data_IF_205379024788
#
_entry.id   IF_205379024788
#
_cell.length_a   1.000
_cell.length_b   1.000
_cell.length_c   1.000
_cell.angle_alpha   90.00
_cell.angle_beta   90.00
_cell.angle_gamma   90.00
#
_symmetry.space_group_name_H-M   'P 1'
#
loop_
_entity.id
_entity.type
_entity.pdbx_description
1 polymer ?
#
# COMPACT_ATOMS: atom_id res chain seq x y z
N UNK A 1 -3.19 -18.72 -24.63
CA UNK A 1 -2.97 -17.90 -23.97
C UNK A 1 -3.49 -17.20 -23.11
N UNK A 2 -2.95 -17.34 -21.70
CA UNK A 2 -4.13 -16.91 -20.54
C UNK A 2 -3.69 -15.61 -20.32
N UNK A 3 -4.79 -14.18 -20.37
CA UNK A 3 -4.82 -13.21 -19.44
C UNK A 3 -4.88 -13.22 -18.61
N UNK A 4 -3.49 -12.77 -17.81
CA UNK A 4 -3.46 -12.47 -16.41
C UNK A 4 -4.25 -10.45 -16.05
N UNK A 5 -5.14 -10.21 -15.22
CA UNK A 5 -5.29 -9.10 -14.95
C UNK A 5 -4.91 -8.72 -13.88
N UNK A 6 -3.95 -7.83 -13.96
CA UNK A 6 -3.27 -7.18 -12.50
C UNK A 6 -4.21 -5.70 -12.52
N UNK A 7 -4.61 -5.37 -11.05
CA UNK A 7 -5.03 -4.04 -10.59
C UNK A 7 -3.99 -3.69 -9.24
N UNK A 8 -3.53 -2.45 -9.47
CA UNK A 8 -2.92 -1.79 -8.33
C UNK A 8 -3.75 -0.81 -8.20
N UNK A 9 -4.27 -0.75 -6.56
CA UNK A 9 -5.08 -0.02 -5.98
C UNK A 9 -4.87 0.83 -4.61
N UNK A 10 -4.43 2.22 -3.91
CA UNK A 10 -4.72 2.53 -3.02
C UNK A 10 -5.85 2.37 -2.52
N UNK A 11 -6.52 2.00 -1.14
CA UNK A 11 -7.60 1.79 -0.66
C UNK A 11 -7.72 2.73 0.83
N UNK A 12 -7.23 3.81 0.64
CA UNK A 12 -7.16 4.76 1.79
C UNK A 12 -9.09 5.16 2.03
N UNK A 13 -8.98 5.58 2.80
CA UNK A 13 -10.42 6.21 2.88
C UNK A 13 -11.02 6.76 4.62
N UNK A 14 -11.55 8.08 4.66
CA UNK A 14 -11.70 8.04 5.73
C UNK A 14 -12.93 7.80 6.27
N UNK A 15 -12.79 7.62 7.76
CA UNK A 15 -13.79 6.89 8.46
C UNK A 15 -15.50 7.12 8.12
N UNK A 16 -15.52 8.41 7.27
CA UNK A 16 -17.27 8.55 7.29
C UNK A 16 -17.39 8.20 5.89
N UNK A 17 -16.66 7.30 5.24
CA UNK A 17 -16.81 6.82 3.96
C UNK A 17 -16.08 5.41 3.54
N UNK A 18 -15.33 5.41 4.58
CA UNK A 18 -15.00 4.01 3.78
C UNK A 18 -15.67 2.46 4.02
N UNK A 19 -16.73 2.24 4.40
CA UNK A 19 -17.66 1.66 4.20
C UNK A 19 -18.24 1.51 2.58
N UNK A 20 -18.43 2.50 1.96
CA UNK A 20 -19.40 2.45 0.78
C UNK A 20 -18.20 2.33 -0.14
N UNK A 21 -17.33 3.18 -0.12
CA UNK A 21 -15.97 3.01 -0.80
C UNK A 21 -15.30 1.43 -0.98
N UNK A 22 -15.24 0.91 0.21
CA UNK A 22 -14.99 -0.38 0.53
C UNK A 22 -16.04 -1.03 -0.19
N UNK A 23 -17.21 -1.53 0.01
CA UNK A 23 -18.56 -1.73 -0.76
C UNK A 23 -18.09 -1.60 -2.34
N UNK A 24 -18.51 -0.74 -2.62
CA UNK A 24 -18.17 -0.20 -4.07
C UNK A 24 -16.72 -0.86 -4.89
N UNK A 25 -15.79 -1.01 -4.33
CA UNK A 25 -14.18 -1.43 -4.80
C UNK A 25 -14.35 -3.43 -4.55
N UNK A 26 -15.41 -4.14 -3.98
CA UNK A 26 -15.18 -5.30 -3.55
C UNK A 26 -16.55 -5.71 -4.64
N UNK A 27 -17.79 -4.86 -4.66
CA UNK A 27 -18.44 -5.02 -5.98
C UNK A 27 -17.77 -4.99 -7.44
N UNK A 28 -16.98 -3.88 -7.40
CA UNK A 28 -16.37 -3.94 -8.64
C UNK A 28 -15.10 -5.30 -9.15
N UNK A 29 -14.45 -6.07 -7.66
CA UNK A 29 -13.84 -6.85 -8.09
C UNK A 29 -14.84 -8.04 -8.06
N UNK A 30 -15.47 -8.36 -8.12
CA UNK A 30 -16.80 -9.27 -7.82
C UNK A 30 -17.00 -9.42 -9.72
N UNK A 31 -17.40 -7.93 -10.20
CA UNK A 31 -17.83 -7.73 -11.28
C UNK A 31 -16.78 -8.32 -12.69
N UNK A 32 -15.14 -7.25 -12.47
CA UNK A 32 -14.60 -7.30 -13.50
C UNK A 32 -13.37 -8.47 -13.73
N UNK A 33 -13.39 -9.36 -12.35
CA UNK A 33 -12.53 -10.45 -11.70
C UNK A 33 -11.21 -10.59 -12.22
N UNK A 34 -10.59 -9.79 -11.62
CA UNK A 34 -9.17 -9.46 -11.91
C UNK A 34 -8.34 -10.86 -11.22
N UNK A 35 -7.28 -11.18 -12.00
CA UNK A 35 -6.34 -12.01 -11.79
C UNK A 35 -5.42 -12.20 -10.62
N UNK A 36 -5.12 -10.79 -10.22
CA UNK A 36 -4.39 -10.38 -9.37
C UNK A 36 -5.15 -9.10 -8.86
N UNK A 37 -5.09 -8.94 -7.37
CA UNK A 37 -5.00 -7.59 -7.30
C UNK A 37 -4.35 -6.89 -6.14
N UNK A 38 -3.57 -6.16 -6.12
CA UNK A 38 -2.68 -5.38 -4.80
C UNK A 38 -3.55 -4.28 -4.22
N UNK A 39 -4.03 -4.43 -3.05
CA UNK A 39 -4.08 -3.10 -2.03
C UNK A 39 -3.32 -2.63 -1.01
N UNK A 40 -3.04 -1.07 -1.46
CA UNK A 40 -2.91 -0.54 -0.26
C UNK A 40 -3.48 -0.24 0.88
N UNK A 41 -3.44 0.68 1.86
CA UNK A 41 -3.98 0.87 3.21
C UNK A 41 -5.25 0.04 3.75
N UNK A 42 -5.12 -1.41 3.51
CA UNK A 42 -6.46 -1.95 4.04
C UNK A 42 -5.77 -2.53 5.12
N UNK A 43 -5.80 -1.37 6.15
CA UNK A 43 -5.18 -2.22 7.71
C UNK A 43 -6.21 -1.69 8.46
N UNK A 44 -7.35 -1.93 8.70
CA UNK A 44 -8.69 -2.25 9.31
C UNK A 44 -8.94 -3.21 9.54
N UNK A 45 -8.75 -3.74 11.00
CA UNK A 45 -9.89 -5.19 11.42
C UNK A 45 -11.20 -5.15 10.34
N UNK A 46 -12.21 -4.08 10.29
CA UNK A 46 -13.44 -4.24 9.48
C UNK A 46 -13.10 -4.89 7.60
N UNK A 47 -12.26 -3.83 7.40
CA UNK A 47 -11.82 -4.19 6.14
C UNK A 47 -11.15 -5.80 5.68
N UNK A 48 -10.39 -5.76 6.33
CA UNK A 48 -10.00 -7.21 6.39
C UNK A 48 -10.67 -8.48 6.14
N UNK A 49 -11.89 -8.31 7.65
CA UNK A 49 -12.80 -9.32 7.35
C UNK A 49 -13.44 -9.46 6.42
N UNK A 50 -14.34 -8.09 5.96
CA UNK A 50 -15.05 -7.88 4.90
C UNK A 50 -14.71 -8.18 3.30
N UNK A 51 -13.05 -8.21 2.96
CA UNK A 51 -12.37 -9.03 2.28
C UNK A 51 -12.28 -10.67 2.17
N UNK A 52 -12.37 -10.99 3.24
CA UNK A 52 -12.61 -12.03 3.53
C UNK A 52 -13.60 -12.93 3.36
N UNK A 53 -14.49 -12.37 4.05
CA UNK A 53 -16.35 -12.63 4.17
C UNK A 53 -16.74 -12.68 2.58
N UNK A 54 -16.17 -12.09 1.67
CA UNK A 54 -16.91 -11.65 0.25
C UNK A 54 -16.18 -11.83 -0.70
N UNK A 55 -14.83 -12.45 -0.50
CA UNK A 55 -14.07 -12.70 -1.51
C UNK A 55 -13.20 -14.08 -1.79
N UNK A 56 -13.15 -14.67 -0.17
CA UNK A 56 -12.48 -15.95 -0.14
C UNK A 56 -13.13 -17.12 -0.39
N UNK A 57 -14.80 -17.54 -1.15
CA UNK A 57 -14.97 -18.11 -2.37
C UNK A 57 -14.06 -18.18 -3.61
N UNK A 58 -13.67 -17.19 -4.08
CA UNK A 58 -13.00 -16.69 -5.57
C UNK A 58 -11.67 -16.31 -5.75
N UNK A 59 -11.15 -15.75 -4.45
CA UNK A 59 -9.76 -15.44 -4.32
C UNK A 59 -9.22 -16.46 -2.47
N UNK A 60 -7.52 -16.46 -2.96
CA UNK A 60 -6.72 -16.82 -1.88
C UNK A 60 -6.41 -15.02 -1.69
N UNK A 61 -6.60 -14.94 -0.66
CA UNK A 61 -6.58 -13.54 0.08
C UNK A 61 -5.17 -13.71 1.36
N UNK A 62 -4.28 -12.49 1.05
CA UNK A 62 -2.98 -12.13 1.64
C UNK A 62 -2.95 -11.46 2.28
N UNK A 63 -3.07 -10.82 3.75
CA UNK A 63 -3.41 -9.66 4.33
C UNK A 63 -1.72 -9.60 4.63
N UNK A 64 -1.63 -8.19 5.25
CA UNK A 64 0.32 -7.77 5.64
C UNK A 64 -0.59 -8.24 6.75
N UNK A 65 0.06 -8.68 7.59
CA UNK A 65 0.09 -8.79 9.05
C UNK A 65 1.13 -8.54 10.27
N UNK A 66 1.47 -7.00 9.94
CA UNK A 66 2.32 -6.76 11.08
C UNK A 66 2.37 -7.44 12.46
N UNK A 67 3.06 -8.13 12.77
CA UNK A 67 3.49 -8.97 14.42
C UNK A 67 4.26 -7.51 14.64
N UNK A 68 4.20 -7.16 15.32
CA UNK A 68 4.53 -5.48 15.70
C UNK A 68 6.18 -5.54 16.00
N UNK A 69 6.40 -5.16 15.00
CA UNK A 69 8.51 -4.94 15.65
C UNK A 69 8.25 -3.67 16.80
N UNK A 70 9.22 -3.96 17.84
CA UNK A 70 9.79 -3.62 18.91
C UNK A 70 9.51 -1.55 18.55
N UNK A 71 8.68 -0.87 19.09
CA UNK A 71 8.96 0.58 18.65
C UNK A 71 10.20 0.67 18.92
N UNK A 72 10.58 1.77 17.90
CA UNK A 72 11.67 2.44 18.53
C UNK A 72 11.87 3.24 19.91
N UNK A 73 12.65 2.92 20.68
CA UNK A 73 12.62 3.33 21.91
C UNK A 73 12.30 4.95 22.23
N UNK A 74 12.09 6.03 20.98
CA UNK A 74 11.83 7.09 20.86
C UNK A 74 10.63 7.49 21.02
N UNK A 75 9.97 6.27 20.21
CA UNK A 75 7.99 6.67 19.93
C UNK A 75 7.61 6.22 21.22
N UNK A 76 8.65 5.80 22.30
CA UNK A 76 8.02 6.22 23.63
C UNK A 76 8.23 7.49 24.30
N UNK A 77 9.25 8.54 24.42
CA UNK A 77 9.15 9.46 24.91
C UNK A 77 8.29 10.68 24.72
N UNK A 78 7.83 10.72 23.81
CA UNK A 78 6.59 11.61 23.86
C UNK A 78 5.39 11.13 24.84
N UNK A 79 4.96 9.82 24.94
CA UNK A 79 4.05 9.45 25.77
C UNK A 79 4.48 9.78 27.01
N UNK A 80 5.68 9.52 27.42
CA UNK A 80 6.50 9.33 28.71
C UNK A 80 6.53 10.96 29.00
N UNK A 81 6.68 11.75 28.21
CA UNK A 81 6.95 13.55 28.26
C UNK A 81 5.70 14.09 29.00
N UNK A 82 4.92 13.41 27.76
CA UNK A 82 3.04 13.69 28.12
C UNK A 82 2.50 13.33 29.77
N UNK A 83 3.00 11.82 29.99
CA UNK A 83 2.61 11.64 31.40
C UNK A 83 3.41 12.01 32.49
N UNK A 84 4.61 12.78 32.20
CA UNK A 84 5.32 13.19 33.48
C UNK A 84 5.12 15.08 33.26
N UNK A 85 4.48 15.46 32.18
CA UNK A 85 3.98 16.81 32.73
C UNK A 85 2.00 16.45 33.31
N UNK A 86 1.60 15.50 32.71
CA UNK A 86 0.21 15.30 33.58
C UNK A 86 0.47 15.03 35.06
N UNK A 87 1.74 14.01 35.74
CA UNK A 87 1.85 13.99 36.92
C UNK A 87 2.71 15.24 37.64
N UNK A 88 3.09 16.04 36.82
CA UNK A 88 3.79 17.29 37.46
C UNK A 88 2.59 18.30 37.88
N UNK A 89 1.44 18.89 36.80
CA UNK A 89 1.00 19.42 36.20
C UNK A 89 -0.70 19.39 36.53
N UNK A 90 -1.03 17.73 36.23
CA UNK A 90 -2.77 17.30 36.44
C UNK A 90 -3.35 17.19 37.99
N UNK A 91 -2.61 17.48 39.34
CA UNK A 91 -3.31 17.98 40.10
C UNK A 91 -3.41 19.22 40.10
N UNK A 92 -3.81 19.77 38.86
CA UNK A 92 -4.43 21.47 38.35
C UNK A 92 -5.49 20.72 37.21
N UNK A 93 -5.49 19.88 36.75
CA UNK A 93 -5.72 19.64 35.24
C UNK A 93 -7.24 18.22 35.34
N UNK A 94 -8.13 19.20 34.27
CA UNK A 94 -9.35 17.80 34.45
C UNK A 94 -9.13 16.43 34.02
N UNK A 95 -9.95 15.53 34.95
CA UNK A 95 -9.58 14.23 34.98
C UNK A 95 -10.11 13.69 33.26
N UNK A 96 -10.81 14.53 32.35
CA UNK A 96 -10.87 13.62 31.20
C UNK A 96 -9.67 14.18 30.36
N UNK A 97 -8.46 14.99 30.42
CA UNK A 97 -7.13 15.18 30.20
C UNK A 97 -6.67 14.21 30.47
N UNK A 98 -6.61 14.03 31.58
CA UNK A 98 -5.86 12.68 32.38
C UNK A 98 -6.42 11.12 31.21
N UNK A 99 -7.54 11.15 31.29
CA UNK A 99 -7.72 9.67 30.51
C UNK A 99 -7.67 9.85 28.91
N UNK A 100 -8.11 11.28 28.58
CA UNK A 100 -7.57 10.91 26.81
C UNK A 100 -6.07 11.01 26.61
N UNK A 101 -5.19 11.50 27.83
CA UNK A 101 -3.62 11.53 27.49
C UNK A 101 -3.12 9.94 27.69
N UNK A 102 -3.99 9.76 28.84
CA UNK A 102 -3.87 8.08 29.06
C UNK A 102 -4.17 6.98 27.86
N UNK A 103 -4.94 7.46 27.17
CA UNK A 103 -5.98 6.41 26.07
C UNK A 103 -4.34 6.38 25.16
N UNK A 104 -4.33 7.66 24.71
CA UNK A 104 -3.05 7.89 23.41
C UNK A 104 -1.61 7.21 24.06
N UNK A 105 -1.29 7.07 25.52
CA UNK A 105 -0.15 6.77 26.12
C UNK A 105 -0.34 5.47 25.86
N UNK A 106 -1.21 4.96 27.06
CA UNK A 106 -1.55 3.69 27.05
C UNK A 106 -1.92 2.45 26.20
N UNK A 107 -2.24 3.41 25.25
CA UNK A 107 -3.09 2.41 23.58
C UNK A 107 -1.28 1.38 22.81
N UNK A 108 -0.20 2.06 23.41
CA UNK A 108 1.44 1.87 22.94
C UNK A 108 1.78 1.43 23.69
N UNK A 109 1.36 1.41 25.22
CA UNK A 109 2.42 0.90 26.36
C UNK A 109 1.77 0.05 27.27
N UNK A 110 0.59 -0.18 27.25
CA UNK A 110 -0.80 -0.92 28.00
C UNK A 110 -1.18 -1.92 27.11
N UNK A 111 -1.11 -1.85 25.79
CA UNK A 111 -1.62 -3.22 24.67
C UNK A 111 -0.99 -4.70 25.21
N UNK A 112 0.33 -4.54 25.77
CA UNK A 112 1.45 -6.03 26.06
C UNK A 112 0.73 -6.23 26.94
N UNK A 113 -0.06 -5.93 27.94
CA UNK A 113 -0.61 -5.89 29.07
C UNK A 113 -1.61 -6.28 30.06
N UNK A 114 -2.80 -6.33 29.25
CA UNK A 114 -3.85 -6.47 29.45
C UNK A 114 -4.87 -7.53 28.70
N UNK A 115 -5.42 -8.61 29.22
CA UNK A 115 -5.45 -9.89 28.94
C UNK A 115 -6.60 -9.79 28.33
N UNK A 116 -7.61 -9.26 28.42
CA UNK A 116 -8.60 -9.14 27.38
C UNK A 116 -8.32 -8.88 25.59
N UNK A 117 -6.98 -8.12 25.89
CA UNK A 117 -6.47 -7.62 24.37
C UNK A 117 -5.74 -8.68 23.75
N UNK A 118 -5.30 -9.91 24.91
CA UNK A 118 -4.78 -11.04 24.22
C UNK A 118 -5.51 -12.01 23.71
N UNK A 119 -6.66 -12.19 24.07
CA UNK A 119 -7.91 -12.27 23.20
C UNK A 119 -8.35 -11.82 22.02
N UNK A 120 -8.26 -11.16 21.71
CA UNK A 120 -8.70 -9.76 20.54
C UNK A 120 -7.34 -10.47 19.65
N UNK A 121 -6.09 -10.73 20.22
CA UNK A 121 -4.73 -11.04 18.99
C UNK A 121 -4.29 -9.68 18.27
N UNK A 122 -3.79 -8.76 19.18
CA UNK A 122 -3.45 -7.45 18.57
C UNK A 122 -2.56 -7.42 17.65
N UNK A 123 -2.13 -7.94 16.31
CA UNK A 123 -2.29 -7.86 14.76
C UNK A 123 -2.15 -6.36 14.46
N UNK A 124 -0.90 -5.85 14.88
CA UNK A 124 -0.79 -4.19 14.57
C UNK A 124 -1.60 -3.76 13.52
N UNK A 125 -1.96 -2.94 13.40
CA UNK A 125 -2.76 -1.90 11.95
C UNK A 125 -1.41 -1.12 11.88
N UNK A 126 -0.52 -1.53 10.68
CA UNK A 126 0.09 -0.66 10.16
C UNK A 126 -0.64 0.47 9.14
N UNK A 127 -1.12 1.84 9.31
CA UNK A 127 -1.77 2.29 8.42
C UNK A 127 -1.38 1.82 6.55
N UNK A 128 -0.65 1.92 6.22
CA UNK A 128 0.19 1.82 5.11
C UNK A 128 -0.42 0.18 4.37
N UNK A 129 -0.67 -0.15 5.50
CA UNK A 129 -0.69 -2.29 5.45
C UNK A 129 -0.83 -2.69 4.10
N UNK A 130 -0.67 -3.80 3.25
CA UNK A 130 -0.77 -3.94 1.98
C UNK A 130 -2.13 -4.99 2.26
N UNK A 131 -2.45 -5.73 1.00
CA UNK A 131 -3.45 -6.86 0.91
C UNK A 131 -2.75 -7.33 -0.51
N UNK A 132 -2.96 -8.67 -1.05
CA UNK A 132 -2.70 -8.90 -2.12
C UNK A 132 -3.65 -10.58 -2.30
N UNK A 133 -4.68 -10.47 -3.50
CA UNK A 133 -5.43 -11.27 -3.62
C UNK A 133 -4.92 -11.95 -5.29
N UNK A 134 -5.28 -13.55 -5.03
CA UNK A 134 -5.42 -14.10 -6.45
C UNK A 134 -6.75 -14.99 -6.66
N UNK A 135 -7.24 -15.04 -7.76
CA UNK A 135 -8.07 -15.21 -8.86
C UNK A 135 -7.85 -16.86 -8.05
N UNK A 136 -8.90 -17.59 -8.02
CA UNK A 136 -8.82 -19.13 -7.95
C UNK A 136 -9.57 -19.56 -9.09
N UNK A 137 -9.71 -18.91 -9.94
CA UNK A 137 -9.90 -19.79 -11.58
C UNK A 137 -8.58 -19.41 -12.03
N UNK A 138 -7.56 -18.79 -11.44
CA UNK A 138 -6.45 -18.92 -12.28
C UNK A 138 -5.23 -19.63 -11.59
N UNK A 139 -5.73 -19.46 -10.11
CA UNK A 139 -4.34 -19.68 -9.27
C UNK A 139 -4.73 -20.93 -8.62
N UNK A 140 -4.28 -21.52 -8.77
CA UNK A 140 -4.32 -23.30 -8.00
C UNK A 140 -4.22 -22.85 -6.26
N UNK A 141 -3.08 -22.51 -6.04
CA UNK A 141 -2.85 -22.00 -4.63
C UNK A 141 -2.25 -20.38 -4.91
N UNK A 142 -2.39 -19.92 -3.80
CA UNK A 142 -1.31 -18.50 -3.43
C UNK A 142 -1.16 -18.33 -2.17
N UNK A 143 0.58 -17.70 -1.22
CA UNK A 143 0.48 -17.73 -0.10
C UNK A 143 1.72 -16.45 0.17
N UNK A 144 1.77 -15.90 1.29
CA UNK A 144 2.71 -15.00 1.31
C UNK A 144 4.45 -15.66 1.46
N UNK A 145 5.26 -14.95 0.73
CA UNK A 145 6.37 -15.40 0.92
C UNK A 145 7.19 -14.55 1.58
N UNK A 146 6.83 -13.28 1.49
CA UNK A 146 7.80 -12.48 2.29
C UNK A 146 6.52 -11.26 2.67
N UNK A 147 6.41 -10.50 3.70
CA UNK A 147 5.72 -9.54 4.63
C UNK A 147 6.60 -8.74 5.62
N UNK A 148 7.20 -7.52 4.72
CA UNK A 148 8.36 -6.80 5.83
C UNK A 148 7.93 -5.42 5.83
N UNK A 149 8.21 -5.03 7.13
CA UNK A 149 8.39 -3.48 7.37
C UNK A 149 9.75 -2.96 6.80
N UNK A 150 10.20 -2.04 5.98
CA UNK A 150 11.43 -0.97 5.63
C UNK A 150 11.88 -0.89 7.24
N UNK A 151 13.05 -1.56 7.29
CA UNK A 151 13.77 -0.81 8.68
C UNK A 151 13.95 0.73 8.86
N UNK A 152 13.73 1.09 10.20
CA UNK A 152 14.10 2.32 11.01
C UNK A 152 14.72 3.32 9.75
N UNK A 153 15.64 3.26 9.69
CA UNK A 153 16.86 4.06 9.24
C UNK A 153 16.26 4.16 7.35
N UNK A 154 15.99 3.64 6.79
CA UNK A 154 15.37 3.38 5.55
C UNK A 154 14.08 4.28 5.27
N UNK A 155 13.32 4.35 6.23
CA UNK A 155 11.81 4.81 6.47
C UNK A 155 11.67 6.42 5.54
N UNK A 156 12.62 7.11 6.32
CA UNK A 156 12.60 8.54 5.56
C UNK A 156 11.97 9.34 5.75
N UNK A 157 10.78 9.50 6.73
CA UNK A 157 10.14 10.23 7.23
C UNK A 157 11.19 12.12 7.38
N UNK A 158 10.73 13.04 6.91
CA UNK A 158 11.46 14.31 7.19
C UNK A 158 11.24 14.53 8.80
N UNK A 159 12.86 15.01 9.16
CA UNK A 159 12.76 15.86 10.45
C UNK A 159 11.92 17.03 10.91
N UNK A 160 10.42 17.34 11.35
CA UNK A 160 10.42 18.66 10.93
C UNK A 160 11.51 19.53 11.54
N UNK A 161 11.15 20.88 11.36
CA UNK A 161 11.00 22.24 11.99
C UNK A 161 10.68 22.35 13.41
N UNK A 162 11.71 22.46 14.47
CA UNK A 162 11.50 22.75 15.55
C UNK A 162 10.66 23.76 16.05
N UNK A 163 10.53 24.56 15.36
CA UNK A 163 9.61 25.54 15.46
C UNK A 163 7.87 25.42 15.10
N UNK A 164 7.41 24.39 14.60
CA UNK A 164 6.38 23.61 14.71
C UNK A 164 6.17 22.45 15.81
N UNK A 165 5.41 22.29 16.57
CA UNK A 165 5.38 21.11 17.39
C UNK A 165 4.14 20.40 17.59
N UNK A 166 3.30 20.45 16.61
CA UNK A 166 2.47 20.34 15.81
C UNK A 166 2.89 18.78 14.72
N UNK A 167 4.33 19.08 13.86
CA UNK A 167 4.47 18.63 12.96
C UNK A 167 5.88 17.04 13.70
N UNK A 168 6.20 17.78 14.86
CA UNK A 168 6.90 16.87 15.98
C UNK A 168 5.86 15.67 16.02
N UNK A 169 4.17 15.98 17.16
CA UNK A 169 3.81 14.92 17.02
C UNK A 169 3.08 14.16 15.68
N UNK A 170 2.86 14.76 14.64
CA UNK A 170 2.74 14.12 13.77
C UNK A 170 3.85 13.18 12.72
N UNK A 171 5.21 13.54 12.88
CA UNK A 171 6.30 12.60 13.08
C UNK A 171 6.33 11.42 14.16
N UNK A 172 5.65 11.85 15.15
CA UNK A 172 5.63 10.89 15.67
C UNK A 172 4.57 9.72 15.11
N UNK A 173 3.68 9.98 14.59
CA UNK A 173 2.57 9.21 14.37
C UNK A 173 3.18 8.46 13.19
N UNK A 174 3.71 9.51 12.17
CA UNK A 174 4.50 8.36 10.78
C UNK A 174 5.54 7.81 11.18
N UNK A 175 6.31 7.72 11.87
CA UNK A 175 7.64 6.71 12.07
C UNK A 175 6.36 5.39 13.59
N UNK A 176 5.73 5.98 13.65
CA UNK A 176 4.75 5.17 14.81
C UNK A 176 3.57 3.86 13.75
N UNK A 177 2.93 4.24 13.52
CA UNK A 177 1.31 4.02 12.17
C UNK A 177 1.70 4.03 10.99
N UNK A 178 2.43 4.96 10.27
CA UNK A 178 2.77 5.04 8.65
C UNK A 178 3.91 4.42 8.48
N UNK A 179 3.77 2.76 8.27
CA UNK A 179 5.35 1.94 8.00
C UNK A 179 4.89 1.90 6.30
N UNK A 180 6.05 2.24 5.69
CA UNK A 180 6.26 2.06 4.07
C UNK A 180 6.65 0.18 4.33
N UNK A 181 6.76 -0.58 3.52
CA UNK A 181 6.53 -1.79 3.50
C UNK A 181 5.84 -2.55 2.59
N UNK A 182 6.09 -3.75 2.21
CA UNK A 182 6.38 -4.43 0.72
C UNK A 182 5.53 -5.82 0.88
N UNK A 183 5.01 -6.59 0.67
CA UNK A 183 4.43 -7.93 0.61
C UNK A 183 4.62 -8.66 -0.56
N UNK A 184 5.67 -9.34 -0.66
CA UNK A 184 5.57 -10.58 -1.95
C UNK A 184 5.27 -12.09 -1.91
N UNK A 185 4.02 -11.91 -2.72
CA UNK A 185 3.46 -13.17 -2.34
C UNK A 185 3.46 -14.11 -3.91
N UNK A 186 3.31 -15.19 -3.80
CA UNK A 186 3.62 -16.37 -4.60
C UNK A 186 1.87 -17.03 -4.93
N UNK A 187 1.93 -16.91 -6.17
CA UNK A 187 0.77 -17.96 -7.24
C UNK A 187 1.00 -19.08 -8.06
N UNK A 188 0.54 -19.78 -8.02
CA UNK A 188 0.49 -20.92 -8.55
C UNK A 188 -0.18 -20.83 -9.94
N UNK A 189 0.08 -21.17 -10.80
CA UNK A 189 -1.07 -21.09 -11.81
C UNK A 189 -1.73 -22.15 -12.09
N UNK A 190 -2.45 -22.65 -12.41
CA UNK A 190 -3.60 -23.82 -12.49
C UNK A 190 -2.40 -24.99 -13.38
N UNK A 191 -2.07 -24.20 -14.76
CA UNK A 191 -1.00 -24.81 -15.77
C UNK A 191 0.52 -24.86 -14.93
N UNK A 192 0.54 -24.75 -13.43
CA UNK A 192 2.38 -25.17 -12.77
C UNK A 192 2.84 -23.82 -12.80
N UNK A 193 2.79 -22.48 -13.73
CA UNK A 193 3.30 -21.46 -13.73
C UNK A 193 3.72 -21.04 -12.71
N UNK A 194 4.55 -20.05 -12.13
CA UNK A 194 4.87 -19.26 -10.77
C UNK A 194 4.67 -18.09 -11.11
N UNK A 195 4.32 -17.12 -10.30
CA UNK A 195 3.79 -15.53 -10.34
C UNK A 195 4.44 -15.27 -9.12
N UNK A 196 5.24 -13.98 -9.09
CA UNK A 196 5.55 -13.25 -7.92
C UNK A 196 5.07 -12.17 -8.12
N UNK A 197 3.90 -11.63 -6.65
CA UNK A 197 3.10 -10.31 -6.55
C UNK A 197 3.78 -9.80 -5.85
N UNK A 198 4.07 -8.69 -5.68
CA UNK A 198 5.34 -7.72 -5.02
C UNK A 198 4.60 -6.43 -4.58
N UNK A 199 3.76 -5.99 -3.65
CA UNK A 199 2.80 -4.80 -3.02
C UNK A 199 3.96 -4.53 -2.35
N UNK A 200 4.14 -3.14 -3.07
CA UNK A 200 4.77 -1.90 -2.45
C UNK A 200 3.64 -0.76 -2.07
N UNK A 201 3.89 -0.37 -0.54
CA UNK A 201 3.81 1.33 -0.38
C UNK A 201 4.57 1.88 -0.04
N UNK A 202 5.80 3.07 -0.62
CA UNK A 202 6.73 3.33 -0.29
C UNK A 202 6.32 5.26 0.54
N UNK A 203 7.21 5.23 0.56
CA UNK A 203 7.57 6.42 1.50
C UNK A 203 6.79 7.47 1.13
N UNK A 204 6.26 8.30 1.89
CA UNK A 204 5.68 9.42 1.49
C UNK A 204 6.95 10.58 1.28
N UNK A 205 6.05 12.10 0.20
CA UNK A 205 6.89 13.35 0.44
C UNK A 205 8.05 13.47 -1.14
N UNK A 206 7.90 14.39 -1.56
CA UNK A 206 8.51 14.50 -3.10
C UNK A 206 8.98 15.59 -2.80
N UNK A 207 10.47 15.89 -3.33
CA UNK A 207 11.12 14.57 -3.34
C UNK A 207 11.87 13.68 -2.02
N UNK A 208 11.71 11.97 -2.09
CA UNK A 208 11.99 11.99 -1.26
C UNK A 208 12.98 10.47 -1.74
N UNK A 209 14.25 10.46 -1.24
CA UNK A 209 15.71 9.84 -1.75
C UNK A 209 15.70 8.63 -1.22
N UNK A 210 14.83 8.09 -0.19
CA UNK A 210 15.03 6.87 0.79
C UNK A 210 14.41 6.05 -0.31
N UNK A 211 12.86 6.40 -1.24
CA UNK A 211 11.92 5.36 -1.93
C UNK A 211 13.40 4.49 -2.62
N UNK A 212 14.48 5.31 -3.39
CA UNK A 212 15.39 4.62 -4.01
C UNK A 212 16.17 3.00 -2.99
N UNK A 213 16.34 3.90 -2.25
CA UNK A 213 17.05 2.80 -0.62
C UNK A 213 15.84 1.37 -0.27
N UNK A 214 14.61 2.07 -0.42
CA UNK A 214 13.88 1.02 -0.11
C UNK A 214 13.51 0.38 -1.29
N UNK A 215 13.20 0.48 -2.39
CA UNK A 215 13.22 -0.48 -4.22
C UNK A 215 14.67 -1.26 -4.04
N UNK A 216 15.86 -1.09 -3.59
CA UNK A 216 16.71 -1.65 -3.42
C UNK A 216 16.47 -3.09 -2.49
N UNK A 217 16.19 -2.68 -1.64
CA UNK A 217 15.75 -3.38 -0.90
C UNK A 217 14.53 -4.75 -1.14
N UNK A 218 13.78 -3.79 -1.81
CA UNK A 218 12.36 -4.60 -2.43
C UNK A 218 13.64 -5.44 -3.58
N UNK A 219 13.78 -5.13 -4.62
CA UNK A 219 14.71 -5.62 -5.77
C UNK A 219 16.02 -6.54 -5.50
N UNK A 220 16.65 -6.53 -4.53
CA UNK A 220 17.02 -7.64 -3.63
C UNK A 220 16.10 -8.75 -3.02
N UNK A 221 15.72 -8.94 -2.60
CA UNK A 221 14.42 -9.86 -2.27
C UNK A 221 13.67 -10.27 -3.00
N UNK A 222 13.56 -9.88 -4.21
CA UNK A 222 13.14 -10.39 -5.56
C UNK A 222 14.37 -11.08 -6.06
N UNK A 223 14.98 -10.83 -6.54
CA UNK A 223 16.14 -11.41 -6.72
C UNK A 223 16.28 -12.63 -6.28
N UNK A 224 16.46 -12.62 -5.17
CA UNK A 224 16.88 -14.47 -4.41
C UNK A 224 15.82 -15.39 -4.30
N UNK A 225 14.37 -14.39 -4.59
CA UNK A 225 13.27 -15.08 -4.19
C UNK A 225 12.86 -15.58 -6.01
N UNK A 226 12.90 -14.82 -6.74
CA UNK A 226 13.19 -15.42 -8.21
C UNK A 226 13.53 -16.77 -8.77
N UNK A 227 12.81 -17.04 -9.65
CA UNK A 227 13.26 -18.16 -10.04
C UNK A 227 13.46 -18.15 -11.76
N UNK A 228 14.01 -18.83 -12.72
CA UNK A 228 14.23 -18.76 -14.46
C UNK A 228 12.44 -18.95 -14.67
N UNK A 229 12.21 -18.15 -15.78
CA UNK A 229 10.66 -18.07 -16.15
C UNK A 229 9.56 -17.61 -15.14
N UNK A 230 10.08 -16.89 -14.12
CA UNK A 230 8.82 -16.24 -13.16
C UNK A 230 8.15 -15.12 -14.15
N UNK A 231 6.97 -14.80 -13.62
CA UNK A 231 6.24 -14.00 -14.06
C UNK A 231 6.02 -13.07 -12.66
N UNK A 232 7.16 -11.84 -13.09
CA UNK A 232 6.61 -10.56 -11.52
C UNK A 232 6.54 -9.58 -11.63
N UNK A 233 5.40 -9.36 -11.38
CA UNK A 233 4.83 -8.07 -10.91
C UNK A 233 5.29 -6.93 -9.67
N UNK A 234 5.60 -5.95 -9.83
CA UNK A 234 5.75 -5.03 -8.87
C UNK A 234 4.95 -3.96 -8.89
N UNK A 235 3.73 -4.10 -7.89
CA UNK A 235 2.93 -2.77 -8.26
C UNK A 235 2.41 -2.01 -6.84
N UNK A 236 2.05 -0.47 -6.80
CA UNK A 236 1.42 0.33 -5.67
C UNK A 236 1.64 1.29 -5.59
N UNK A 237 1.58 2.01 -4.84
CA UNK A 237 1.74 3.21 -4.23
C UNK A 237 3.46 3.60 -4.36
N UNK A 238 3.67 3.80 -5.20
CA UNK A 238 5.29 4.70 -4.84
C UNK A 238 5.53 5.61 -4.63
N UNK A 239 4.16 6.79 -4.34
CA UNK A 239 4.56 7.65 -3.82
C UNK A 239 5.56 8.63 -4.75
N UNK A 240 5.64 8.68 -5.94
CA UNK A 240 6.23 9.08 -7.03
C UNK A 240 5.34 9.74 -7.85
N UNK A 241 6.21 11.32 -8.23
CA UNK A 241 5.38 12.27 -9.29
C UNK A 241 5.98 11.66 -10.31
N UNK A 242 5.14 11.43 -11.25
CA UNK A 242 5.86 11.18 -12.23
C UNK A 242 6.29 12.30 -13.96
N UNK A 243 6.29 13.04 -12.84
CA UNK A 243 7.32 14.62 -13.55
C UNK A 243 8.44 14.18 -13.36
N UNK A 244 9.14 13.63 -12.13
CA UNK A 244 10.27 13.02 -11.44
C UNK A 244 11.01 12.45 -11.81
N UNK A 245 11.95 13.22 -13.07
CA UNK A 245 12.63 12.45 -14.19
C UNK A 245 13.78 12.18 -13.44
N UNK A 246 14.22 12.38 -12.18
CA UNK A 246 15.52 12.55 -11.24
C UNK A 246 15.48 11.01 -10.68
N UNK A 247 13.86 10.68 -10.25
CA UNK A 247 13.98 9.89 -9.55
C UNK A 247 15.05 8.34 -10.03
N UNK A 248 15.72 8.34 -9.15
CA UNK A 248 16.24 7.14 -9.53
C UNK A 248 15.93 5.35 -8.73
N UNK A 249 14.37 5.50 -8.35
CA UNK A 249 13.87 4.29 -8.34
C UNK A 249 13.63 3.50 -9.28
N UNK A 250 13.01 4.15 -10.32
CA UNK A 250 12.49 4.00 -11.53
C UNK A 250 13.78 3.43 -12.80
N UNK A 251 14.69 4.25 -12.43
CA UNK A 251 15.99 3.39 -12.90
C UNK A 251 16.75 2.86 -12.65
N UNK A 252 16.20 2.05 -11.75
CA UNK A 252 16.73 0.90 -10.59
C UNK A 252 16.08 -0.75 -10.88
N UNK A 253 14.72 -0.25 -11.32
CA UNK A 253 13.32 -0.79 -11.87
C UNK A 253 14.23 -1.14 -13.48
N UNK A 254 14.09 -0.16 -14.25
CA UNK A 254 14.69 -0.34 -15.97
C UNK A 254 15.85 -0.80 -16.12
N UNK A 255 16.63 -1.11 -14.83
CA UNK A 255 18.42 -1.74 -15.17
C UNK A 255 18.29 -2.79 -15.01
N UNK A 256 17.07 -3.89 -14.15
CA UNK A 256 16.63 -4.86 -13.70
C UNK A 256 16.02 -5.46 -15.15
N UNK A 257 15.78 -4.87 -15.52
CA UNK A 257 14.77 -5.56 -16.65
C UNK A 257 13.07 -5.22 -16.61
N UNK A 258 12.61 -4.31 -15.81
CA UNK A 258 11.52 -4.13 -15.59
C UNK A 258 10.50 -3.80 -16.53
N UNK A 259 9.85 -3.46 -17.30
CA UNK A 259 8.95 -2.72 -18.10
C UNK A 259 7.82 -1.94 -16.97
N UNK A 260 7.08 -1.04 -17.54
CA UNK A 260 6.02 -0.49 -17.00
C UNK A 260 5.12 -0.32 -18.12
N UNK A 261 3.92 -0.65 -17.14
CA UNK A 261 2.55 -0.68 -17.83
C UNK A 261 2.01 0.16 -18.72
N UNK A 262 2.28 1.29 -18.34
CA UNK A 262 1.95 2.59 -19.31
C UNK A 262 2.63 2.64 -20.79
N UNK A 263 3.90 2.22 -20.61
CA UNK A 263 5.15 2.05 -21.58
C UNK A 263 4.96 1.41 -22.84
N UNK A 264 4.60 -0.18 -22.29
CA UNK A 264 4.22 -0.87 -23.21
C UNK A 264 2.98 -0.78 -24.00
N UNK A 265 2.16 -0.60 -23.38
CA UNK A 265 0.32 0.03 -24.14
C UNK A 265 1.12 0.84 -25.15
N UNK A 266 1.58 1.66 -24.41
CA UNK A 266 2.10 3.23 -25.56
C UNK A 266 2.12 1.93 -27.16
N UNK A 267 3.45 1.43 -26.86
CA UNK A 267 4.76 0.90 -27.70
C UNK A 267 3.50 -0.44 -28.56
N UNK A 268 2.26 -0.60 -28.06
CA UNK A 268 2.12 -2.34 -28.27
C UNK A 268 1.07 -2.25 -29.73
N UNK A 269 0.70 -0.78 -29.78
CA UNK A 269 -0.62 -0.42 -30.48
C UNK A 269 -1.94 -0.81 -29.71
N UNK A 270 -2.29 0.30 -28.65
CA UNK A 270 -3.27 0.26 -28.14
C UNK A 270 -4.36 0.21 -28.88
N UNK A 271 -5.38 -0.48 -28.61
CA UNK A 271 -6.80 -0.77 -29.50
C UNK A 271 -7.30 0.86 -28.97
N UNK A 272 -8.33 0.68 -30.36
CA UNK A 272 -9.00 1.69 -30.31
C UNK A 272 -9.95 2.01 -29.50
N UNK A 273 -10.04 3.53 -28.52
CA UNK A 273 -10.86 3.37 -27.49
C UNK A 273 -10.42 3.42 -25.73
N UNK A 274 -8.87 2.75 -25.74
CA UNK A 274 -8.56 2.76 -24.59
C UNK A 274 -7.72 4.40 -24.18
N UNK A 275 -8.30 4.87 -23.19
CA UNK A 275 -7.51 5.88 -22.92
C UNK A 275 -6.26 5.56 -22.16
N UNK A 276 -4.88 6.10 -22.70
CA UNK A 276 -3.86 6.19 -21.70
C UNK A 276 -3.64 7.52 -20.97
N UNK A 277 -4.84 7.38 -20.18
CA UNK A 277 -4.51 7.99 -18.95
C UNK A 277 -3.55 7.55 -17.75
N UNK A 278 -2.85 8.04 -17.18
CA UNK A 278 -1.77 8.07 -16.26
C UNK A 278 -1.63 8.31 -15.06
N UNK A 279 -2.76 9.79 -14.60
CA UNK A 279 -3.14 10.27 -13.68
C UNK A 279 -3.35 8.98 -12.71
N UNK A 280 -3.14 8.71 -10.97
CA UNK A 280 -3.52 7.94 -9.96
C UNK A 280 -4.14 8.76 -9.29
N UNK A 281 -3.85 10.07 -8.67
CA UNK A 281 -3.86 11.65 -7.93
C UNK A 281 -4.41 12.06 -8.28
N UNK A 282 -5.42 13.29 -8.42
CA UNK A 282 -5.80 14.30 -8.96
C UNK A 282 -6.68 15.46 -7.54
N UNK A 283 -6.38 16.94 -7.62
CA UNK A 283 -7.15 17.17 -7.30
C UNK A 283 -8.78 17.42 -7.11
N UNK A 284 -9.48 17.03 -8.33
CA UNK A 284 -10.39 16.79 -9.42
C UNK A 284 -11.18 15.72 -8.34
N UNK A 285 -10.09 14.60 -7.95
CA UNK A 285 -10.95 13.52 -6.75
C UNK A 285 -11.54 14.13 -5.38
N UNK A 286 -12.93 14.25 -5.31
CA UNK A 286 -13.57 14.64 -3.85
C UNK A 286 -12.68 14.14 -2.88
N UNK A 287 -12.28 12.74 -2.98
CA UNK A 287 -11.59 12.28 -2.09
C UNK A 287 -10.31 12.95 -1.60
N UNK A 288 -9.56 13.61 -2.67
CA UNK A 288 -8.43 14.22 -2.40
C UNK A 288 -8.30 15.63 -1.69
N UNK A 289 -7.57 15.71 -0.17
CA UNK A 289 -7.78 16.90 0.63
C UNK A 289 -7.94 18.07 -0.20
N UNK A 290 -7.79 19.26 -0.01
CA UNK A 290 -8.43 20.47 -0.76
C UNK A 290 -7.07 21.44 0.35
N UNK A 291 -6.07 21.10 -0.08
CA UNK A 291 -4.28 21.45 0.42
C UNK A 291 -3.68 22.21 -0.73
N UNK A 292 -3.42 23.63 -0.13
CA UNK A 292 -3.12 24.65 -0.92
C UNK A 292 -2.29 24.25 -1.90
N UNK A 293 -0.80 23.70 -1.24
CA UNK A 293 0.38 23.06 -2.07
C UNK A 293 -0.10 22.70 -2.87
N UNK A 294 -1.45 21.58 -2.78
CA UNK A 294 -1.38 20.49 -3.92
C UNK A 294 -2.55 20.79 -5.13
N UNK A 295 -2.96 22.10 -5.32
CA UNK A 295 -4.66 22.43 -5.87
C UNK A 295 -4.56 22.15 -7.20
N UNK A 296 -3.38 22.09 -8.01
CA UNK A 296 -2.82 21.80 -9.35
C UNK A 296 -2.37 20.52 -9.52
N UNK A 297 -1.83 20.07 -8.94
CA UNK A 297 -0.75 18.61 -9.16
C UNK A 297 -2.07 16.80 -9.51
N UNK A 298 -1.91 17.36 -10.82
CA UNK A 298 -2.48 16.03 -11.32
C UNK A 298 -0.95 15.24 -11.84
N UNK A 299 -1.10 13.64 -11.12
CA UNK A 299 0.13 12.98 -10.83
C UNK A 299 -0.09 11.67 -11.20
N UNK A 300 0.55 10.63 -11.24
CA UNK A 300 0.85 9.36 -11.35
C UNK A 300 1.51 8.64 -10.40
N UNK A 301 1.52 8.47 -9.26
CA UNK A 301 1.71 7.56 -8.06
C UNK A 301 2.04 6.38 -7.91
N UNK A 302 1.11 5.92 -8.57
CA UNK A 302 0.44 4.35 -8.66
C UNK A 302 1.49 3.68 -9.57
N UNK A 303 1.51 2.44 -9.84
CA UNK A 303 2.72 1.29 -10.59
C UNK A 303 2.42 0.72 -10.97
N UNK A 304 2.30 -0.81 -12.06
CA UNK A 304 2.72 -1.83 -12.26
C UNK A 304 3.65 -2.04 -13.32
N UNK A 305 4.91 -2.65 -12.61
CA UNK A 305 5.81 -2.96 -13.73
C UNK A 305 5.85 -4.28 -13.63
N UNK A 306 6.87 -5.06 -14.41
CA UNK A 306 6.63 -6.47 -15.03
C UNK A 306 7.68 -6.62 -15.67
N UNK A 307 8.42 -8.10 -15.31
CA UNK A 307 9.26 -8.97 -15.46
C UNK A 307 8.87 -10.41 -15.83
N UNK A 308 9.20 -10.78 -16.87
CA UNK A 308 8.35 -12.44 -17.45
C UNK A 308 8.71 -12.70 -19.04
N UNK A 309 7.99 -13.49 -19.40
CA UNK A 309 8.02 -14.15 -20.48
C UNK A 309 6.73 -13.54 -21.27
N UNK A 310 5.48 -12.89 -20.60
CA UNK A 310 4.36 -12.60 -21.01
C UNK A 310 4.53 -11.07 -21.89
N UNK A 311 3.75 -10.69 -22.34
CA UNK A 311 3.86 -9.46 -23.52
C UNK A 311 2.86 -8.07 -22.91
N UNK A 312 3.03 -7.57 -21.96
CA UNK A 312 1.82 -6.84 -21.74
C UNK A 312 1.05 -6.36 -22.99
N UNK A 313 -0.24 -6.10 -22.94
CA UNK A 313 -1.08 -5.73 -23.76
C UNK A 313 -1.77 -3.90 -23.58
N UNK A 314 -2.58 -4.19 -21.93
CA UNK A 314 -3.61 -2.98 -21.42
C UNK A 314 -2.91 -2.32 -20.58
N UNK A 315 -3.15 -0.86 -20.57
CA UNK A 315 -3.19 -0.44 -18.98
C UNK A 315 -4.07 0.84 -19.15
N UNK A 316 -4.94 0.83 -18.11
CA UNK A 316 -5.94 1.66 -18.12
C UNK A 316 -6.17 1.75 -16.41
N UNK A 317 -6.58 3.51 -16.58
CA UNK A 317 -6.35 4.05 -14.78
C UNK A 317 -8.39 3.79 -14.81
N UNK A 318 -8.38 2.79 -13.36
CA UNK A 318 -9.73 2.59 -13.68
C UNK A 318 -10.25 3.65 -11.64
N UNK A 319 -11.50 3.64 -11.94
CA UNK A 319 -12.53 4.41 -10.89
C UNK A 319 -12.06 5.65 -10.52
N UNK A 320 -11.38 6.46 -11.57
CA UNK A 320 -11.44 8.13 -12.13
C UNK A 320 -12.93 8.57 -12.77
N UNK A 321 -14.06 7.68 -12.76
CA UNK A 321 -15.25 8.83 -12.80
C UNK A 321 -15.78 9.05 -11.31
N UNK A 322 -16.59 10.38 -11.61
CA UNK A 322 -17.03 11.35 -9.88
C UNK A 322 -17.67 10.34 -9.49
N UNK A 323 -18.49 9.12 -10.13
CA UNK A 323 -19.20 8.15 -9.37
C UNK A 323 -18.72 6.84 -8.91
N UNK A 324 -17.90 6.44 -9.56
CA UNK A 324 -17.06 5.36 -9.51
C UNK A 324 -15.70 5.57 -8.70
N UNK A 325 -15.79 6.65 -7.86
CA UNK A 325 -14.36 6.54 -6.63
C UNK A 325 -14.65 5.91 -5.81
N UNK A 326 -13.15 5.14 -4.89
CA UNK A 326 -13.09 4.14 -4.50
C UNK A 326 -12.21 4.42 -3.47
N UNK A 327 -11.48 5.51 -3.89
CA UNK A 327 -10.38 6.04 -3.44
C UNK A 327 -9.82 7.20 -3.35
N UNK A 328 -8.88 8.23 -2.56
CA UNK A 328 -8.38 9.25 -3.20
C UNK A 328 -7.42 9.28 -4.09
N UNK A 329 -6.97 8.18 -4.21
CA UNK A 329 -6.57 7.80 -5.48
C UNK A 329 -7.26 7.02 -7.08
N UNK A 330 -6.70 6.95 -7.96
CA UNK A 330 -7.53 5.93 -9.14
C UNK A 330 -6.78 5.12 -9.04
N UNK A 331 -7.21 3.73 -9.06
CA UNK A 331 -6.51 2.59 -9.10
C UNK A 331 -5.98 1.89 -11.03
N UNK A 332 -4.63 1.45 -11.08
CA UNK A 332 -4.47 0.79 -12.65
C UNK A 332 -5.06 -0.58 -12.21
N UNK A 333 -5.41 -0.73 -13.94
CA UNK A 333 -5.41 -2.20 -14.50
C UNK A 333 -4.46 -1.80 -15.58
N UNK A 334 -3.55 -3.57 -15.39
CA UNK A 334 -2.53 -4.24 -16.31
C UNK A 334 -3.19 -5.24 -16.89
N UNK A 335 -3.05 -5.53 -18.51
CA UNK A 335 -3.21 -7.02 -18.57
C UNK A 335 -1.83 -7.38 -19.46
N UNK A 336 -1.47 -8.83 -18.95
CA UNK A 336 -0.96 -9.19 -19.48
C UNK A 336 -0.84 -10.81 -20.11
N UNK A 337 -0.30 -11.03 -21.25
CA UNK A 337 -0.63 -12.29 -21.93
C UNK A 337 0.14 -13.19 -21.46
N UNK A 338 0.48 -14.10 -20.97
CA UNK A 338 1.36 -15.28 -20.41
C UNK A 338 1.00 -16.44 -21.49
N UNK A 339 2.20 -17.20 -21.77
CA UNK A 339 2.11 -18.46 -22.15
C UNK A 339 2.36 -19.40 -21.20
N UNK A 340 1.02 -19.94 -20.88
CA UNK A 340 1.05 -21.12 -19.97
C UNK A 340 1.70 -22.17 -20.48
N UNK A 341 2.66 -22.81 -19.78
CA UNK A 341 4.05 -24.16 -20.80
C UNK A 341 3.47 -25.15 -20.48
#
# INVERSE_FOLDING_TARGET
MSKIKIWSINCWGEAQDLVERLERLLQAVQREKPSIMLGQELFTPYSRFTFDALLSSDYHIIHAVHVLPKFPWISYLLPVGLAMLVGKWGLLVNPYTILWVSNMILKPVLFPGVPVVKHLGSKSSSFMATCTIFSKRFFKSARAVEIKGFEHGIRGYPVPSWRKPGKLFFLYIQHTFFRPHYNISEGITKEGGRVLAVNVHLILGNPNPYRAKQMEVVLERVRELSREGDEIYICGDFNIDSNDKSETTFRLLKAEGYQDSLTWAQGGGARDGFRTDSITWSPSNKYVPNDEDDKDLNTRLDYVWYKGKGKGEEHEVIFNEKDNLVSDHYGIQAVVNVKCS
#
